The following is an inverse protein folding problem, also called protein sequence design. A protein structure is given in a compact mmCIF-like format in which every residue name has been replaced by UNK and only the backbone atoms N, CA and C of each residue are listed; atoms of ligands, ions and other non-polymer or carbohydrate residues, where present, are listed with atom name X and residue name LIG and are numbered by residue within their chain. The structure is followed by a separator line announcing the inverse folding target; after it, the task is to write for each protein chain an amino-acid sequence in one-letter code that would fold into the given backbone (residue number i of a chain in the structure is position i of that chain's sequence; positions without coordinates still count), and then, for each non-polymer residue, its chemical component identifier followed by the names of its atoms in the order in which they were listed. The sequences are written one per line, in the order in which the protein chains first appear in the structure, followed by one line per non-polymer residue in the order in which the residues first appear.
data_IF_410039157153
#
_entry.id   IF_410039157153
#
_cell.length_a   1.000
_cell.length_b   1.000
_cell.length_c   1.000
_cell.angle_alpha   90.00
_cell.angle_beta   90.00
_cell.angle_gamma   90.00
#
_symmetry.space_group_name_H-M   'P 1'
#
loop_
_entity.id
_entity.type
_entity.pdbx_description
1 polymer ?
#
# COMPACT_ATOMS: atom_id res chain seq x y z
N UNK A 1 -16.82 -10.23 -21.24
CA UNK A 1 -17.16 -8.69 -21.33
C UNK A 1 -17.48 -7.86 -22.83
N UNK A 2 -18.54 -7.25 -23.43
CA UNK A 2 -18.60 -6.89 -24.71
C UNK A 2 -17.83 -5.38 -24.64
N UNK A 3 -17.26 -5.31 -25.85
CA UNK A 3 -16.10 -3.83 -26.13
C UNK A 3 -17.02 -3.16 -26.71
N UNK A 4 -16.87 -2.05 -26.80
CA UNK A 4 -17.10 -0.77 -27.40
C UNK A 4 -16.23 0.20 -27.98
N UNK A 5 -16.35 1.03 -29.20
CA UNK A 5 -15.14 1.70 -29.18
C UNK A 5 -15.05 3.44 -28.35
N UNK A 6 -16.46 3.46 -28.04
CA UNK A 6 -17.00 4.59 -26.94
C UNK A 6 -18.08 4.38 -26.60
N UNK A 7 -18.38 5.06 -25.55
CA UNK A 7 -19.51 5.25 -24.30
C UNK A 7 -21.01 5.53 -25.93
N UNK A 8 -21.20 6.51 -26.20
CA UNK A 8 -22.13 6.43 -27.71
C UNK A 8 -22.37 5.43 -28.54
N UNK A 9 -21.55 4.69 -28.72
CA UNK A 9 -21.81 3.67 -29.52
C UNK A 9 -22.14 2.40 -28.41
N UNK A 10 -21.86 2.61 -27.07
CA UNK A 10 -22.49 1.48 -26.07
C UNK A 10 -23.94 1.79 -25.84
N UNK A 11 -24.05 3.11 -25.42
CA UNK A 11 -25.83 3.77 -25.40
C UNK A 11 -26.31 3.32 -26.91
N UNK A 12 -26.12 3.64 -28.03
CA UNK A 12 -26.97 3.59 -29.10
C UNK A 12 -27.22 2.20 -29.47
N UNK A 13 -26.03 0.96 -29.02
CA UNK A 13 -26.32 -0.20 -29.45
C UNK A 13 -27.21 -0.91 -28.57
N UNK A 14 -26.72 -0.58 -26.89
CA UNK A 14 -27.66 -1.40 -26.34
C UNK A 14 -28.86 -0.77 -25.66
N UNK A 15 -29.27 0.74 -25.76
CA UNK A 15 -30.07 0.80 -25.31
C UNK A 15 -30.41 1.07 -23.76
N UNK A 16 -29.56 0.88 -22.85
CA UNK A 16 -29.27 -0.09 -21.55
C UNK A 16 -30.35 1.16 -20.86
N UNK A 17 -31.28 0.27 -19.88
CA UNK A 17 -32.37 0.77 -18.53
C UNK A 17 -31.98 1.08 -17.74
N UNK A 18 -30.91 0.57 -17.45
CA UNK A 18 -30.11 0.57 -15.98
C UNK A 18 -28.39 1.08 -16.36
N UNK A 19 -28.15 1.39 -15.14
CA UNK A 19 -26.73 2.03 -15.11
C UNK A 19 -25.67 0.75 -15.74
N UNK A 20 -24.63 1.36 -16.18
CA UNK A 20 -23.28 0.59 -17.05
C UNK A 20 -22.04 1.00 -16.81
N UNK A 21 -21.38 -0.33 -15.89
CA UNK A 21 -20.06 -0.02 -15.59
C UNK A 21 -19.28 -0.03 -16.54
N UNK A 22 -18.36 0.98 -17.27
CA UNK A 22 -17.63 0.76 -18.21
C UNK A 22 -16.42 1.08 -17.67
N UNK A 23 -15.54 0.48 -18.12
CA UNK A 23 -14.03 0.28 -17.40
C UNK A 23 -13.16 0.27 -18.78
N UNK A 24 -12.29 1.45 -19.07
CA UNK A 24 -11.26 2.08 -20.03
C UNK A 24 -10.13 1.50 -19.29
N UNK A 25 -9.81 0.23 -20.29
CA UNK A 25 -8.32 0.02 -19.85
C UNK A 25 -6.86 0.67 -19.68
N UNK A 26 -7.15 1.66 -21.48
CA UNK A 26 -6.15 2.55 -21.40
C UNK A 26 -5.16 3.19 -20.31
N UNK A 27 -6.33 4.22 -19.71
CA UNK A 27 -5.99 4.50 -18.13
C UNK A 27 -5.20 4.20 -17.54
N UNK A 28 -5.76 3.08 -17.16
CA UNK A 28 -5.13 1.87 -15.91
C UNK A 28 -3.66 1.48 -16.48
N UNK A 29 -3.49 1.15 -17.51
CA UNK A 29 -2.00 1.09 -18.14
C UNK A 29 -1.00 2.11 -18.06
N UNK A 30 -1.55 3.10 -18.39
CA UNK A 30 -0.57 4.15 -18.67
C UNK A 30 -0.30 4.35 -17.04
N UNK A 31 -1.09 4.95 -16.26
CA UNK A 31 -1.08 5.40 -15.06
C UNK A 31 -0.20 4.33 -14.17
N UNK A 32 -0.36 2.87 -14.52
CA UNK A 32 0.62 1.69 -14.09
C UNK A 32 1.92 2.10 -14.66
N UNK A 33 2.52 2.25 -15.96
CA UNK A 33 3.46 2.44 -16.53
C UNK A 33 4.58 4.17 -15.84
N UNK A 34 3.41 4.69 -15.69
CA UNK A 34 3.89 6.30 -15.26
C UNK A 34 4.58 5.87 -13.67
N UNK A 35 3.61 5.12 -13.11
CA UNK A 35 4.22 4.72 -11.43
C UNK A 35 5.55 3.78 -11.66
N UNK A 36 5.60 2.68 -12.78
CA UNK A 36 6.52 2.21 -12.74
C UNK A 36 8.18 2.91 -13.02
N UNK A 37 7.91 3.47 -14.31
CA UNK A 37 8.97 4.81 -14.60
C UNK A 37 9.73 5.97 -13.34
N UNK A 38 8.80 6.35 -12.65
CA UNK A 38 8.80 7.35 -12.05
C UNK A 38 9.26 6.86 -10.37
N UNK A 39 8.43 6.57 -9.97
CA UNK A 39 8.74 6.16 -8.91
C UNK A 39 10.16 4.96 -8.35
N UNK A 40 10.71 5.58 -6.94
CA UNK A 40 12.05 5.02 -7.03
C UNK A 40 12.17 3.79 -5.80
N UNK A 41 10.61 2.76 -6.52
CA UNK A 41 10.70 1.37 -5.69
C UNK A 41 9.76 0.69 -6.39
N UNK A 42 9.23 -0.20 -5.70
CA UNK A 42 8.39 -1.11 -5.74
C UNK A 42 6.63 -0.39 -5.63
N UNK A 43 5.74 -1.11 -6.29
CA UNK A 43 4.49 -0.52 -5.98
C UNK A 43 3.62 -2.16 -5.62
N UNK A 44 2.98 -1.60 -4.76
CA UNK A 44 2.12 -2.96 -4.56
C UNK A 44 0.18 -2.29 -4.71
N UNK A 45 -0.21 -2.34 -5.58
CA UNK A 45 -1.86 -1.98 -5.77
C UNK A 45 -2.88 -2.35 -4.92
N UNK A 46 -3.27 -1.16 -4.15
CA UNK A 46 -3.93 -1.46 -3.15
C UNK A 46 -5.46 -1.84 -3.24
N UNK A 47 -5.78 -2.88 -3.25
CA UNK A 47 -7.22 -3.80 -4.01
C UNK A 47 -8.24 -3.11 -3.37
N UNK A 48 -8.15 -2.68 -2.03
CA UNK A 48 -9.36 -2.12 -1.46
C UNK A 48 -10.15 -1.13 -2.64
N UNK A 49 -9.31 -0.05 -3.17
CA UNK A 49 -9.82 0.57 -4.13
C UNK A 49 -10.69 -0.10 -5.23
N UNK A 50 -10.77 -0.81 -6.03
CA UNK A 50 -10.95 -1.38 -6.64
C UNK A 50 -11.04 -2.65 -7.06
N UNK A 51 -11.76 -4.00 -6.61
CA UNK A 51 -11.28 -5.51 -6.71
C UNK A 51 -12.22 -6.10 -7.89
N UNK A 52 -12.51 -4.81 -8.74
CA UNK A 52 -13.18 -5.85 -9.86
C UNK A 52 -11.74 -6.62 -10.33
N UNK A 53 -12.35 -7.84 -11.29
CA UNK A 53 -10.91 -8.93 -11.67
C UNK A 53 -10.77 -8.30 -13.47
N UNK A 54 -11.37 -7.12 -14.28
CA UNK A 54 -10.94 -6.80 -15.27
C UNK A 54 -9.73 -5.75 -14.89
N UNK A 55 -10.00 -4.95 -13.44
CA UNK A 55 -9.28 -3.84 -13.27
C UNK A 55 -7.92 -4.23 -12.96
N UNK A 56 -8.08 -5.74 -11.58
CA UNK A 56 -6.49 -6.29 -11.43
C UNK A 56 -6.25 -7.09 -12.33
N UNK A 57 -6.29 -7.97 -13.32
CA UNK A 57 -5.97 -8.27 -14.62
C UNK A 57 -5.72 -7.53 -15.58
N UNK A 58 -5.77 -6.03 -15.48
CA UNK A 58 -5.19 -5.12 -16.57
C UNK A 58 -3.93 -4.49 -16.14
N UNK A 59 -4.01 -4.57 -14.25
CA UNK A 59 -2.69 -4.16 -13.69
C UNK A 59 -1.64 -5.06 -13.75
N UNK A 60 -2.18 -6.32 -13.70
CA UNK A 60 -1.24 -7.71 -13.86
C UNK A 60 -0.63 -7.54 -15.03
N UNK A 61 -1.21 -7.00 -16.11
CA UNK A 61 -0.81 -7.04 -17.61
C UNK A 61 0.02 -6.03 -17.78
N UNK A 62 -0.30 -5.15 -16.79
CA UNK A 62 0.97 -3.85 -16.95
C UNK A 62 2.34 -3.65 -16.75
N UNK A 63 2.51 -4.94 -15.87
CA UNK A 63 3.53 -5.18 -14.73
C UNK A 63 3.55 -4.99 -13.73
N UNK A 64 2.80 -5.02 -13.13
CA UNK A 64 2.46 -4.22 -11.35
C UNK A 64 1.84 -5.88 -10.99
N UNK A 65 2.85 -6.93 -10.19
CA UNK A 65 2.53 -7.88 -9.51
C UNK A 65 2.51 -7.93 -8.80
N UNK A 66 2.88 -6.84 -7.55
CA UNK A 66 2.35 -7.03 -6.34
C UNK A 66 0.91 -6.25 -5.55
N UNK A 67 0.49 -6.76 -4.38
CA UNK A 67 -0.51 -6.21 -4.38
C UNK A 67 -0.55 -6.26 -2.71
N UNK A 68 -1.04 -4.92 -2.64
CA UNK A 68 -1.71 -4.44 -0.82
C UNK A 68 -3.06 -5.15 -0.96
N UNK A 69 -3.23 -6.10 0.37
CA UNK A 69 -4.40 -6.55 0.46
C UNK A 69 -5.23 -6.21 2.09
N UNK A 70 -6.29 -6.32 2.56
CA UNK A 70 -6.47 -5.88 3.77
C UNK A 70 -7.68 -6.27 4.21
N UNK A 71 -7.75 -7.74 3.31
CA UNK A 71 -8.87 -9.03 3.61
C UNK A 71 -8.79 -10.44 3.05
N UNK A 72 -9.41 -10.85 4.01
CA UNK A 72 -8.99 -12.66 3.35
C UNK A 72 -9.65 -12.60 2.09
N UNK A 73 -10.73 -11.37 1.72
CA UNK A 73 -11.42 -11.60 0.06
C UNK A 73 -10.13 -11.23 -0.87
N UNK A 74 -10.19 -10.18 -0.49
CA UNK A 74 -9.20 -9.32 -1.59
C UNK A 74 -8.21 -10.20 -1.76
N UNK A 75 -7.45 -11.36 -0.97
CA UNK A 75 -6.71 -12.16 -1.43
C UNK A 75 -6.93 -13.31 -2.48
N UNK A 76 -8.15 -13.34 -1.57
CA UNK A 76 -8.78 -14.91 -2.42
C UNK A 76 -8.59 -14.15 -3.87
N UNK A 77 -9.13 -12.99 -4.42
CA UNK A 77 -9.57 -12.21 -5.54
C UNK A 77 -8.30 -12.44 -6.38
N UNK A 78 -7.28 -11.68 -5.73
CA UNK A 78 -5.99 -11.50 -6.58
C UNK A 78 -5.52 -13.16 -6.99
N UNK A 79 -5.28 -14.05 -5.99
CA UNK A 79 -4.86 -15.07 -6.31
C UNK A 79 -5.60 -16.00 -7.00
N UNK A 80 -6.99 -16.02 -7.09
CA UNK A 80 -7.90 -16.44 -8.69
C UNK A 80 -7.09 -16.05 -9.95
N UNK A 81 -6.64 -14.97 -9.83
CA UNK A 81 -6.13 -14.11 -10.97
C UNK A 81 -4.89 -15.24 -11.44
N UNK A 82 -3.81 -14.80 -10.19
CA UNK A 82 -2.62 -15.64 -10.46
C UNK A 82 -1.91 -16.09 -8.87
N UNK A 83 -1.72 -17.53 -8.85
CA UNK A 83 -1.76 -17.92 -7.33
C UNK A 83 0.06 -17.49 -7.15
N UNK A 84 0.49 -17.10 -7.89
CA UNK A 84 2.07 -16.62 -8.08
C UNK A 84 2.08 -15.28 -8.08
N UNK A 85 1.15 -14.31 -7.56
CA UNK A 85 1.24 -12.94 -7.48
C UNK A 85 1.85 -12.85 -6.22
N UNK A 86 2.04 -11.51 -5.41
CA UNK A 86 2.46 -11.29 -4.41
C UNK A 86 1.24 -10.52 -3.65
N UNK A 87 0.92 -10.61 -2.49
CA UNK A 87 0.66 -10.44 -1.79
C UNK A 87 1.31 -9.66 -0.19
N UNK A 88 1.07 -8.50 -0.15
CA UNK A 88 0.98 -7.69 0.92
C UNK A 88 0.33 -7.73 2.37
N UNK A 89 -0.16 -8.12 3.44
CA UNK A 89 -1.51 -7.72 4.48
C UNK A 89 -1.49 -7.16 5.37
N UNK A 90 -1.74 -5.21 4.62
CA UNK A 90 -1.10 -4.26 5.19
C UNK A 90 -1.77 -3.80 5.78
N UNK A 91 -3.01 -4.37 6.03
CA UNK A 91 -4.31 -3.89 7.04
C UNK A 91 -3.57 -4.06 8.60
N UNK A 92 -3.49 -3.36 9.64
CA UNK A 92 -2.76 -3.16 10.83
C UNK A 92 -3.67 -4.17 12.09
N UNK A 93 -4.72 -4.42 11.65
CA UNK A 93 -5.70 -5.14 12.42
C UNK A 93 -6.42 -6.68 11.69
N UNK A 94 -5.90 -7.83 12.35
CA UNK A 94 -6.54 -8.91 11.45
C UNK A 94 -7.21 -9.88 12.38
N UNK A 95 -8.28 -10.72 12.39
CA UNK A 95 -8.20 -11.88 13.13
C UNK A 95 -7.40 -12.69 12.79
N UNK A 96 -7.45 -14.33 13.98
CA UNK A 96 -5.78 -15.04 13.93
C UNK A 96 -6.44 -16.12 12.76
N UNK A 97 -7.87 -16.26 12.45
CA UNK A 97 -7.98 -17.27 11.28
C UNK A 97 -7.94 -16.63 10.23
N UNK A 98 -8.28 -14.66 9.83
CA UNK A 98 -7.15 -14.54 8.35
C UNK A 98 -5.69 -14.73 8.83
N UNK A 99 -4.94 -14.35 9.77
CA UNK A 99 -3.89 -14.87 9.81
C UNK A 99 -2.94 -15.96 9.55
N UNK A 100 -3.76 -17.01 10.01
CA UNK A 100 -3.50 -18.03 9.31
C UNK A 100 -4.10 -18.71 8.17
N UNK A 101 -5.11 -18.44 7.38
CA UNK A 101 -5.41 -18.52 6.20
C UNK A 101 -4.39 -18.01 5.15
N UNK A 102 -4.02 -16.33 5.54
CA UNK A 102 -3.43 -15.82 5.00
C UNK A 102 -1.69 -16.55 4.78
N UNK A 103 -1.30 -16.96 5.42
CA UNK A 103 0.01 -17.41 5.80
C UNK A 103 0.08 -19.18 5.20
N UNK A 104 -0.63 -19.67 5.64
CA UNK A 104 -0.76 -21.65 5.78
C UNK A 104 -1.79 -21.93 4.65
N UNK A 105 -2.04 -21.34 3.77
CA UNK A 105 -3.08 -21.24 2.53
C UNK A 105 -2.85 -20.56 1.45
N UNK A 106 -2.51 -19.57 1.64
CA UNK A 106 -2.08 -18.38 0.57
C UNK A 106 -0.47 -18.31 0.19
N UNK A 107 0.21 -18.51 1.42
CA UNK A 107 1.55 -18.42 1.50
C UNK A 107 2.24 -17.15 1.77
N UNK A 108 1.68 -16.10 2.04
CA UNK A 108 1.30 -14.89 2.62
C UNK A 108 2.78 -14.38 3.85
N UNK A 109 3.37 -13.95 4.03
CA UNK A 109 4.45 -13.87 4.76
C UNK A 109 4.67 -12.52 5.06
N UNK A 110 3.86 -11.48 4.43
CA UNK A 110 4.20 -9.98 4.94
C UNK A 110 3.06 -9.54 5.59
N UNK A 111 2.89 -8.93 6.69
CA UNK A 111 2.37 -8.66 7.66
C UNK A 111 2.62 -7.25 7.96
N UNK A 112 1.59 -6.20 8.07
CA UNK A 112 2.09 -4.98 9.09
C UNK A 112 1.13 -5.18 10.30
N UNK A 113 1.61 -4.74 11.17
CA UNK A 113 1.08 -3.85 12.59
C UNK A 113 1.42 -2.49 13.15
N UNK A 114 0.56 -2.09 13.92
CA UNK A 114 0.70 -1.20 14.97
C UNK A 114 0.54 -1.27 16.06
N UNK A 115 0.37 -2.23 16.52
CA UNK A 115 0.40 -3.06 18.49
C UNK A 115 1.48 -4.17 18.31
N UNK A 116 1.39 -4.03 20.08
CA UNK A 116 1.96 -5.29 20.55
C UNK A 116 1.78 -6.68 20.79
N UNK A 117 -0.14 -6.36 20.45
CA UNK A 117 -0.89 -7.57 20.58
C UNK A 117 -1.23 -7.72 19.41
N UNK A 118 -0.82 -6.69 18.30
CA UNK A 118 -1.08 -7.87 17.13
C UNK A 118 0.02 -7.94 16.32
N UNK A 119 1.19 -8.07 17.34
CA UNK A 119 2.24 -8.82 16.99
C UNK A 119 2.36 -10.29 17.28
N UNK A 120 2.07 -10.24 18.77
CA UNK A 120 1.78 -11.38 19.32
C UNK A 120 0.74 -12.47 18.41
N UNK A 121 -0.40 -11.66 18.00
CA UNK A 121 -1.47 -12.34 17.39
C UNK A 121 -0.78 -13.02 16.53
N UNK A 122 -0.26 -12.33 15.46
CA UNK A 122 0.69 -12.75 14.20
C UNK A 122 1.49 -14.02 14.49
N UNK A 123 2.30 -13.79 15.30
CA UNK A 123 3.96 -15.08 15.63
C UNK A 123 2.88 -15.90 16.21
N UNK A 124 2.08 -16.03 17.30
CA UNK A 124 0.86 -16.92 17.42
C UNK A 124 0.34 -18.08 16.42
N UNK A 125 0.10 -17.02 15.24
CA UNK A 125 -0.92 -17.56 14.48
C UNK A 125 -0.64 -18.16 13.22
N UNK A 126 0.61 -17.48 13.34
CA UNK A 126 1.62 -18.58 12.08
C UNK A 126 2.82 -19.47 12.78
N UNK A 127 2.49 -19.92 14.29
CA UNK A 127 2.91 -21.28 14.78
C UNK A 127 4.59 -20.65 14.91
N UNK A 128 4.75 -19.46 14.93
CA UNK A 128 6.32 -18.77 15.58
C UNK A 128 7.29 -18.60 14.53
N UNK A 129 6.75 -18.81 12.91
CA UNK A 129 7.47 -18.99 11.41
C UNK A 129 8.67 -17.88 12.08
N UNK A 130 9.45 -18.81 11.24
CA UNK A 130 11.11 -17.62 10.93
C UNK A 130 11.24 -17.14 10.02
N UNK A 131 9.47 -17.20 9.39
CA UNK A 131 10.54 -16.53 7.68
C UNK A 131 8.95 -15.00 7.38
N UNK A 132 8.60 -14.42 8.33
CA UNK A 132 7.57 -13.34 8.00
C UNK A 132 8.46 -12.53 8.18
N UNK A 133 7.81 -11.32 7.39
CA UNK A 133 8.32 -10.03 6.73
C UNK A 133 7.22 -8.84 7.29
N UNK A 134 8.01 -8.48 8.50
CA UNK A 134 6.97 -7.62 9.70
C UNK A 134 7.39 -5.90 9.17
N UNK A 135 6.11 -5.49 9.21
CA UNK A 135 5.76 -3.69 8.97
C UNK A 135 5.59 -3.33 10.06
N UNK A 136 6.30 -2.49 10.71
CA UNK A 136 5.41 -1.48 11.96
C UNK A 136 4.97 -0.20 11.17
N UNK A 137 3.77 0.23 11.29
CA UNK A 137 2.98 1.22 10.80
C UNK A 137 3.36 2.15 12.22
N UNK A 138 3.70 3.42 11.41
CA UNK A 138 3.66 4.73 12.42
C UNK A 138 2.57 5.77 11.81
N UNK A 139 1.72 6.32 13.05
CA UNK A 139 0.49 6.97 12.69
C UNK A 139 1.09 8.86 12.56
N UNK A 140 0.77 8.99 11.12
CA UNK A 140 1.55 10.41 10.60
C UNK A 140 -0.05 11.25 10.38
N UNK A 141 0.01 12.89 11.34
CA UNK A 141 -1.03 13.24 11.00
C UNK A 141 -0.65 14.05 9.80
N UNK A 142 -2.19 14.29 9.17
CA UNK A 142 -2.03 14.93 7.96
C UNK A 142 -3.01 16.31 7.70
N UNK A 143 -3.23 17.31 7.96
CA UNK A 143 -3.86 18.04 7.45
C UNK A 143 -4.26 18.35 6.12
N UNK A 144 -3.69 18.14 5.18
CA UNK A 144 -3.68 17.80 3.68
C UNK A 144 -4.29 16.92 2.84
N UNK A 145 -5.11 15.97 3.61
CA UNK A 145 -5.55 14.24 3.36
C UNK A 145 -6.87 15.04 3.28
N UNK A 146 -8.09 14.50 2.05
CA UNK A 146 -9.29 13.99 2.23
C UNK A 146 -10.23 13.33 3.82
N UNK A 147 -9.38 12.41 3.88
CA UNK A 147 -8.97 11.56 5.10
C UNK A 147 -8.12 11.09 5.62
N UNK A 148 -7.79 11.92 6.87
CA UNK A 148 -6.79 11.92 8.15
C UNK A 148 -7.16 10.48 8.62
N UNK A 149 -6.02 9.65 8.54
CA UNK A 149 -6.08 8.04 9.36
C UNK A 149 -5.27 7.83 10.67
N UNK A 150 -4.64 8.96 10.65
CA UNK A 150 -3.71 9.11 12.04
C UNK A 150 -4.39 9.02 13.45
N UNK A 151 -5.71 8.87 13.63
CA UNK A 151 -6.58 8.98 14.45
C UNK A 151 -6.99 7.40 14.61
N UNK A 152 -6.83 6.44 13.82
CA UNK A 152 -7.52 5.39 13.77
C UNK A 152 -5.91 4.26 13.70
N UNK A 153 -5.36 3.96 12.55
CA UNK A 153 -4.08 3.78 12.38
C UNK A 153 -2.60 3.95 12.20
N UNK A 154 -1.82 3.11 12.85
CA UNK A 154 -0.50 3.62 13.50
C UNK A 154 0.04 3.88 14.78
N UNK A 155 0.89 3.12 15.47
CA UNK A 155 1.86 3.64 16.28
C UNK A 155 2.44 4.82 16.10
N UNK A 156 2.06 5.59 17.64
CA UNK A 156 2.56 6.97 17.79
C UNK A 156 3.75 6.90 17.68
N UNK A 157 4.88 7.93 17.65
CA UNK A 157 6.21 7.46 16.94
C UNK A 157 7.43 7.15 18.53
N UNK A 158 6.36 7.21 19.86
CA UNK A 158 7.12 6.96 21.12
C UNK A 158 6.90 5.33 21.43
N UNK A 159 5.81 5.17 21.05
CA UNK A 159 5.39 3.67 20.89
C UNK A 159 5.97 2.94 19.79
N UNK A 160 6.23 3.40 18.98
CA UNK A 160 6.35 2.63 17.57
C UNK A 160 8.46 2.34 17.76
N UNK A 161 8.91 3.21 18.53
CA UNK A 161 10.17 2.77 18.99
C UNK A 161 10.44 1.06 19.55
N UNK A 162 9.38 1.96 20.48
CA UNK A 162 9.43 0.00 21.27
C UNK A 162 9.04 -1.11 20.10
N UNK A 163 8.54 -1.07 20.01
CA UNK A 163 7.04 -1.44 19.04
C UNK A 163 8.27 -2.43 18.01
N UNK A 164 9.36 -1.31 17.06
CA UNK A 164 10.07 -1.76 16.05
C UNK A 164 10.77 -2.63 16.72
N UNK A 165 11.58 -2.74 17.73
CA UNK A 165 13.12 -3.60 18.32
C UNK A 165 12.17 -4.93 18.73
N UNK A 166 10.92 -4.46 19.14
CA UNK A 166 10.56 -6.30 19.60
C UNK A 166 10.14 -6.76 18.34
N UNK A 167 9.65 -6.31 17.21
CA UNK A 167 8.95 -6.46 15.99
C UNK A 167 10.25 -7.38 15.11
N UNK A 168 11.53 -6.73 15.34
CA UNK A 168 12.65 -7.17 14.86
C UNK A 168 13.12 -8.56 15.54
N UNK A 169 12.83 -8.86 16.70
CA UNK A 169 13.38 -10.50 17.15
C UNK A 169 13.10 -11.22 16.11
N UNK A 170 11.47 -11.31 15.84
CA UNK A 170 10.66 -11.82 15.32
C UNK A 170 10.38 -12.19 13.50
N UNK A 171 11.00 -10.98 12.95
CA UNK A 171 11.11 -10.94 11.70
C UNK A 171 12.44 -11.65 11.24
N UNK A 172 12.55 -11.96 9.85
CA UNK A 172 13.12 -12.36 8.85
C UNK A 172 13.68 -11.09 8.12
N UNK A 173 13.02 -10.49 7.99
CA UNK A 173 12.74 -8.65 7.37
C UNK A 173 12.17 -7.74 8.06
N UNK A 174 12.52 -7.05 8.43
CA UNK A 174 11.87 -5.99 9.04
C UNK A 174 11.10 -4.46 8.02
N UNK A 175 10.16 -4.13 7.72
CA UNK A 175 9.52 -2.93 7.56
C UNK A 175 9.74 -1.91 8.31
N UNK A 176 9.25 -0.77 7.84
CA UNK A 176 8.65 0.59 8.43
C UNK A 176 8.00 0.90 7.42
N UNK A 177 6.58 1.57 7.98
CA UNK A 177 5.38 1.98 6.64
C UNK A 177 4.65 3.21 7.69
N UNK A 178 4.12 4.12 6.95
CA UNK A 178 3.48 5.27 6.82
C UNK A 178 1.91 5.13 5.81
N UNK A 179 0.95 5.83 6.48
CA UNK A 179 0.08 6.03 5.52
C UNK A 179 -0.07 7.73 5.77
N UNK A 180 0.08 8.71 4.38
CA UNK A 180 -0.69 10.42 4.73
C UNK A 180 -1.66 10.67 4.77
N UNK A 181 -2.98 9.31 4.61
CA UNK A 181 -4.36 9.74 4.60
C UNK A 181 -4.76 9.50 3.43
N UNK A 182 -6.12 9.54 2.90
CA UNK A 182 -6.59 9.43 1.19
C UNK A 182 -6.82 10.68 0.53
N UNK A 183 -6.48 10.72 -0.55
CA UNK A 183 -6.11 11.82 -1.40
C UNK A 183 -5.73 13.14 -1.00
N UNK A 184 -4.18 12.99 -0.95
CA UNK A 184 -3.09 13.67 -0.06
C UNK A 184 -3.18 14.62 -0.65
N UNK A 185 -3.43 15.77 -0.95
CA UNK A 185 -3.25 17.32 -1.81
C UNK A 185 -1.87 17.45 -1.77
N UNK A 186 -1.11 17.31 -1.07
CA UNK A 186 0.42 17.94 -0.88
C UNK A 186 1.36 17.51 -0.27
N UNK A 187 2.70 17.48 -1.31
CA UNK A 187 3.79 16.22 -1.19
C UNK A 187 4.39 16.21 -0.28
N UNK A 188 4.53 17.65 0.49
CA UNK A 188 5.05 17.96 1.84
C UNK A 188 4.72 16.45 2.94
N UNK A 189 4.00 16.22 2.70
CA UNK A 189 2.93 15.18 4.14
C UNK A 189 3.72 13.96 3.91
N UNK A 190 4.19 13.41 2.83
CA UNK A 190 5.28 12.46 2.48
C UNK A 190 6.44 12.84 3.28
N UNK A 191 6.93 13.83 3.06
CA UNK A 191 8.29 14.18 3.71
C UNK A 191 7.88 14.27 5.44
N UNK A 192 7.08 14.84 5.86
CA UNK A 192 6.26 14.59 7.67
C UNK A 192 6.46 13.15 7.53
N UNK A 193 5.70 12.47 7.14
CA UNK A 193 5.84 10.90 7.31
C UNK A 193 7.16 10.25 7.05
N UNK A 194 7.94 11.02 6.22
CA UNK A 194 9.67 9.97 6.24
C UNK A 194 10.12 10.70 7.48
N UNK A 195 10.21 11.86 7.98
CA UNK A 195 10.70 12.37 9.03
C UNK A 195 10.19 11.36 10.27
N UNK A 196 8.90 11.50 10.39
CA UNK A 196 8.35 10.41 11.70
C UNK A 196 9.19 9.31 11.74
N UNK A 197 9.28 8.32 10.47
CA UNK A 197 10.05 7.37 10.40
C UNK A 197 11.46 7.28 10.48
N UNK A 198 12.08 7.97 10.56
CA UNK A 198 13.34 8.46 10.34
C UNK A 198 13.35 8.76 11.63
N UNK A 199 13.18 9.54 13.31
CA UNK A 199 12.91 9.62 14.31
C UNK A 199 13.06 7.95 14.88
N UNK A 200 11.89 7.03 14.51
CA UNK A 200 12.34 5.79 14.72
C UNK A 200 13.28 5.36 14.63
N UNK A 201 13.81 4.95 13.93
CA UNK A 201 15.41 4.30 12.66
C UNK A 201 16.54 5.05 13.70
N UNK A 202 16.53 5.90 13.94
CA UNK A 202 17.87 6.63 14.08
C UNK A 202 17.35 6.50 16.05
N UNK A 203 16.46 6.66 16.20
CA UNK A 203 16.56 6.28 17.96
C UNK A 203 16.41 4.68 18.66
N UNK A 204 16.19 3.56 17.58
CA UNK A 204 16.40 1.97 17.38
C UNK A 204 17.94 2.28 17.27
N UNK A 205 18.44 2.52 16.07
CA UNK A 205 19.81 2.25 15.63
C UNK A 205 19.47 1.17 14.87
N UNK A 206 18.21 0.79 14.46
CA UNK A 206 17.83 -0.28 13.47
C UNK A 206 18.11 -0.06 12.10
N UNK A 207 18.37 -0.45 11.08
CA UNK A 207 18.29 0.02 9.58
C UNK A 207 16.69 -1.07 8.81
N UNK A 208 16.05 -0.64 8.79
CA UNK A 208 15.16 -1.39 8.04
C UNK A 208 14.98 -2.18 6.93
N UNK A 209 15.12 -3.60 6.63
CA UNK A 209 14.53 -3.67 4.91
C UNK A 209 14.19 -3.69 3.86
N UNK A 210 13.03 -2.81 4.37
CA UNK A 210 11.90 -2.31 3.54
C UNK A 210 11.22 -1.16 4.41
N UNK A 211 11.35 0.25 3.66
CA UNK A 211 10.51 1.86 3.98
C UNK A 211 9.54 1.70 3.15
N UNK A 212 7.99 1.52 3.71
CA UNK A 212 6.97 1.67 2.91
C UNK A 212 6.17 2.57 3.05
N UNK A 213 6.17 3.91 2.09
CA UNK A 213 5.46 5.05 2.05
C UNK A 213 4.18 5.18 1.88
N UNK A 214 2.86 4.04 2.23
CA UNK A 214 1.58 3.66 1.72
C UNK A 214 1.37 4.03 0.65
N UNK A 215 0.02 4.84 0.42
CA UNK A 215 -1.16 5.49 -0.46
C UNK A 215 -1.33 7.15 -0.32
N UNK A 216 -1.94 6.89 -0.97
CA UNK A 216 -2.98 8.64 -0.57
C UNK A 216 -2.17 9.64 -2.03
N UNK A 217 -1.92 8.93 -2.56
CA UNK A 217 -1.01 9.29 -4.17
C UNK A 217 -3.13 10.40 -4.71
N UNK A 218 -2.98 11.67 -4.77
CA UNK A 218 -4.41 11.84 -5.36
C UNK A 218 -4.31 11.38 -6.62
N UNK A 219 -5.86 11.61 -7.42
CA UNK A 219 -6.37 11.71 -8.49
C UNK A 219 -6.76 12.82 -8.93
N UNK A 220 -7.28 13.69 -10.02
CA UNK A 220 -7.72 14.25 -10.46
C UNK A 220 -9.15 13.99 -10.17
N UNK A 221 -10.34 15.26 -9.13
CA UNK A 221 -11.06 14.89 -9.60
C UNK A 221 -11.64 16.47 -10.12
N UNK A 222 -12.95 17.06 -10.61
CA UNK A 222 -14.01 18.10 -10.93
C UNK A 222 -13.19 19.22 -10.74
N UNK A 223 -13.50 19.10 -8.85
CA UNK A 223 -13.56 20.22 -7.92
C UNK A 223 -11.76 20.27 -7.20
N UNK A 224 -11.22 19.26 -7.40
CA UNK A 224 -9.82 18.85 -6.65
C UNK A 224 -8.97 19.04 -7.59
N UNK A 225 -7.93 19.63 -7.68
CA UNK A 225 -6.72 19.98 -8.68
C UNK A 225 -5.43 19.92 -7.55
N UNK A 226 -4.92 18.21 -7.48
CA UNK A 226 -3.86 18.28 -6.44
C UNK A 226 -2.67 18.67 -7.71
N UNK A 227 -1.47 19.13 -7.07
CA UNK A 227 -0.05 18.91 -7.56
C UNK A 227 -0.19 17.43 -8.51
N UNK A 228 0.98 17.90 -9.73
CA UNK A 228 1.45 16.21 -10.06
C UNK A 228 2.18 15.29 -9.44
N UNK A 229 1.86 14.39 -9.60
CA UNK A 229 2.78 13.12 -9.15
C UNK A 229 3.91 12.95 -8.98
N UNK A 230 4.34 13.69 -10.59
CA UNK A 230 5.83 13.60 -10.17
C UNK A 230 6.63 14.21 -8.98
N UNK A 231 6.11 15.57 -8.81
CA UNK A 231 6.34 16.17 -7.21
C UNK A 231 5.65 15.66 -6.05
N UNK A 232 5.57 14.70 -5.92
CA UNK A 232 5.27 13.81 -5.07
C UNK A 232 6.35 12.25 -4.89
N UNK A 233 6.71 12.08 -5.93
CA UNK A 233 8.19 11.34 -6.27
C UNK A 233 9.83 11.97 -6.01
N UNK A 234 9.32 13.23 -6.46
CA UNK A 234 10.67 14.05 -6.20
C UNK A 234 10.78 13.82 -4.42
N UNK A 235 9.89 14.51 -4.08
CA UNK A 235 9.73 15.08 -2.37
C UNK A 235 10.13 13.30 -1.54
N UNK A 236 9.46 12.44 -2.19
CA UNK A 236 9.69 11.00 -1.21
C UNK A 236 11.68 10.69 -1.84
N UNK A 237 11.68 11.24 -2.70
CA UNK A 237 13.59 10.51 -3.14
C UNK A 237 14.29 11.51 -2.44
N UNK A 238 13.91 12.47 -1.98
CA UNK A 238 14.82 13.89 -1.57
C UNK A 238 14.79 13.83 -0.09
N UNK A 239 13.40 13.36 0.69
CA UNK A 239 13.18 13.20 1.80
C UNK A 239 14.18 11.92 2.45
N UNK A 240 14.17 10.55 1.25
CA UNK A 240 14.79 9.31 1.41
C UNK A 240 16.17 9.81 1.64
N UNK A 241 16.98 10.58 0.44
CA UNK A 241 17.70 10.94 0.97
C UNK A 241 18.65 11.89 2.31
N UNK A 242 17.71 12.37 2.58
CA UNK A 242 17.75 13.46 3.54
C UNK A 242 17.66 12.32 5.34
N UNK A 243 17.34 11.05 4.86
CA UNK A 243 17.67 10.12 6.05
C UNK A 243 18.82 10.07 6.92
N UNK A 244 19.84 10.39 5.43
CA UNK A 244 21.51 9.88 5.86
C UNK A 244 21.35 8.60 6.32
N UNK A 245 20.66 7.20 5.71
CA UNK A 245 20.76 5.75 5.71
C UNK A 245 22.25 5.12 5.26
N UNK A 246 23.07 4.81 5.74
CA UNK A 246 24.62 3.97 5.15
C UNK A 246 23.79 3.22 4.08
N UNK A 247 22.71 2.42 4.01
CA UNK A 247 22.53 1.35 3.40
C UNK A 247 20.69 2.17 2.49
N UNK A 248 20.51 1.99 1.75
CA UNK A 248 19.09 2.66 1.85
C UNK A 248 18.28 1.44 1.72
N UNK A 249 17.08 1.34 2.64
CA UNK A 249 16.03 0.23 1.69
C UNK A 249 15.25 0.21 0.63
N UNK A 250 14.77 -1.23 0.87
CA UNK A 250 14.43 -1.03 -0.36
C UNK A 250 12.62 -0.25 -0.06
N UNK A 251 12.33 0.42 -1.14
CA UNK A 251 11.17 1.53 -0.87
C UNK A 251 9.95 1.03 -1.58
N UNK A 252 8.84 1.11 -1.36
CA UNK A 252 7.66 0.23 -1.60
C UNK A 252 6.03 1.50 -1.37
N UNK A 253 5.76 1.53 -2.18
CA UNK A 253 3.98 2.47 -2.45
C UNK A 253 3.00 1.63 -2.70
N UNK A 254 1.74 2.31 -2.21
CA UNK A 254 0.33 1.08 -1.87
C UNK A 254 -0.53 2.20 -2.79
N UNK A 255 -0.51 2.72 -4.28
CA UNK A 255 -1.22 3.64 -4.91
C UNK A 255 -2.49 2.58 -5.44
N UNK A 256 -3.49 3.23 -4.93
CA UNK A 256 -5.09 3.07 -5.44
C UNK A 256 -5.63 3.62 -6.02
N UNK A 257 -6.61 4.68 -5.65
CA UNK A 257 -7.30 5.37 -6.84
C UNK A 257 -6.90 6.63 -7.59
N UNK A 258 -5.21 6.51 -7.73
CA UNK A 258 -4.89 7.06 -8.58
C UNK A 258 -4.16 5.94 -9.98
N UNK A 259 -4.27 4.73 -10.02
CA UNK A 259 -4.39 3.53 -10.98
C UNK A 259 -5.68 2.81 -11.62
#
# INVERSE_FOLDING_TARGET
MKKFKSVEKLVNQLKPNDPVYCIRKHPIINASKFFQKNFPGKILYAVKTNPNQEVLKTILDSGINQFDVASIKEIETVKKLNNKVKCSYMHTVKSRDNIKQAYFKYGIKTFALDSKEELIKIIESTNYAKDLELFVRVSVSNEHAEIDLSKKFGAITSEAIGLFRLTKQYSKKIGISFHVGSQCMHPISYSKGIDEIGKVIKKTKICPDYINVGGGFPTIYPDLISQPLINYFEEIKKSLKNLGLNKLPEIICEPGSCL
#
